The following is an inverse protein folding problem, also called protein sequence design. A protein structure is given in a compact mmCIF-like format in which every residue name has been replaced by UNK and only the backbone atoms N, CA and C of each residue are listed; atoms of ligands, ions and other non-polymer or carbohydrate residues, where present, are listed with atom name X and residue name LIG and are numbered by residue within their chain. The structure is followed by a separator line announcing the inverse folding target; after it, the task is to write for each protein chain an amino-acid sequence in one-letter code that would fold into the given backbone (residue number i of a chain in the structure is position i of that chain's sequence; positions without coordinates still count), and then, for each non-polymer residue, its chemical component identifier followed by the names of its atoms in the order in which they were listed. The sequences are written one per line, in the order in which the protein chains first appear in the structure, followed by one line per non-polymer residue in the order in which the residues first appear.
data_IF_048923871773
#
_entry.id   IF_048923871773
#
_cell.length_a   1.000
_cell.length_b   1.000
_cell.length_c   1.000
_cell.angle_alpha   90.00
_cell.angle_beta   90.00
_cell.angle_gamma   90.00
#
_symmetry.space_group_name_H-M   'P 1'
#
loop_
_entity.id
_entity.type
_entity.pdbx_description
1 polymer ?
#
# COMPACT_ATOMS: atom_id res chain seq x y z
N UNK A 1 3.33 6.03 -1.66
CA UNK A 1 2.41 6.17 -0.21
C UNK A 1 3.73 6.19 0.98
N UNK A 2 3.39 6.68 1.52
CA UNK A 2 3.74 7.27 3.21
C UNK A 2 3.19 6.43 4.63
N UNK A 3 4.32 5.64 5.32
CA UNK A 3 3.33 4.90 5.92
C UNK A 3 4.78 5.71 7.14
N UNK A 4 3.81 6.50 8.53
CA UNK A 4 4.69 6.67 9.67
C UNK A 4 4.87 5.65 10.96
N UNK A 5 6.46 5.37 11.00
CA UNK A 5 6.58 5.09 12.13
C UNK A 5 6.84 5.68 13.52
N UNK A 6 6.35 5.50 14.70
CA UNK A 6 6.19 5.95 15.96
C UNK A 6 7.27 5.48 16.68
N UNK A 7 7.34 4.27 16.57
CA UNK A 7 8.65 3.26 16.95
C UNK A 7 9.04 2.40 16.42
N UNK A 8 10.61 1.60 16.87
CA UNK A 8 10.99 0.64 16.36
C UNK A 8 10.16 -0.91 16.35
N UNK A 9 9.39 -0.56 17.66
CA UNK A 9 8.23 -1.68 17.55
C UNK A 9 7.22 -1.45 16.80
N UNK A 10 6.85 -0.71 16.33
CA UNK A 10 5.95 -0.33 15.19
C UNK A 10 6.38 -0.75 13.78
N UNK A 11 7.60 -0.53 13.47
CA UNK A 11 8.43 -0.72 12.69
C UNK A 11 8.81 -2.30 12.54
N UNK A 12 8.98 -2.90 13.29
CA UNK A 12 9.16 -4.39 13.40
C UNK A 12 8.04 -5.22 13.31
N UNK A 13 7.12 -4.95 14.15
CA UNK A 13 5.01 -5.15 13.87
C UNK A 13 4.81 -5.16 12.28
N UNK A 14 5.35 -4.32 11.31
CA UNK A 14 4.72 -4.11 10.35
C UNK A 14 5.22 -5.21 9.01
N UNK A 15 6.19 -5.93 9.56
CA UNK A 15 6.67 -7.25 8.91
C UNK A 15 5.89 -8.41 9.59
N UNK A 16 5.37 -8.43 10.22
CA UNK A 16 4.29 -9.24 10.61
C UNK A 16 3.34 -9.81 9.06
N UNK A 17 2.94 -8.46 8.44
CA UNK A 17 2.05 -8.52 7.52
C UNK A 17 2.70 -8.66 5.73
N UNK A 18 3.10 -9.97 5.70
CA UNK A 18 3.46 -10.74 4.82
C UNK A 18 3.15 -10.43 3.50
N UNK A 19 1.34 -10.33 3.36
CA UNK A 19 1.01 -10.17 1.82
C UNK A 19 1.37 -8.64 1.25
N UNK A 20 1.48 -8.01 2.29
CA UNK A 20 2.10 -6.36 2.32
C UNK A 20 3.34 -6.06 1.55
N UNK A 21 4.21 -6.76 2.10
CA UNK A 21 5.17 -6.85 2.11
C UNK A 21 5.78 -7.52 0.55
N UNK A 22 5.04 -8.27 0.44
CA UNK A 22 5.08 -9.65 -1.08
C UNK A 22 4.79 -9.16 -2.29
N UNK A 23 3.82 -8.00 -1.89
CA UNK A 23 3.26 -7.00 -2.86
C UNK A 23 4.17 -5.67 -3.18
N UNK A 24 4.74 -5.76 -2.44
CA UNK A 24 6.29 -4.33 -1.89
C UNK A 24 6.90 -4.86 -3.06
N UNK A 25 7.76 -6.05 -2.51
CA UNK A 25 8.59 -6.64 -3.24
C UNK A 25 8.23 -7.06 -4.18
N UNK A 26 7.32 -7.20 -5.07
CA UNK A 26 7.27 -7.82 -5.99
C UNK A 26 7.25 -9.52 -6.47
N UNK A 27 7.02 -10.16 -4.96
CA UNK A 27 7.47 -11.41 -4.80
C UNK A 27 5.98 -11.91 -5.05
N UNK A 28 5.00 -11.64 -4.67
CA UNK A 28 3.25 -12.02 -4.75
C UNK A 28 3.27 -11.93 -6.21
N UNK A 29 3.75 -11.52 -7.41
CA UNK A 29 3.49 -11.63 -8.59
C UNK A 29 4.52 -12.43 -9.16
N UNK A 30 5.34 -13.05 -8.74
CA UNK A 30 6.92 -14.09 -8.98
C UNK A 30 6.01 -15.44 -8.62
N UNK A 31 5.03 -15.70 -8.18
CA UNK A 31 4.26 -16.74 -7.76
C UNK A 31 3.07 -16.46 -7.93
N UNK A 32 2.43 -16.05 -9.24
CA UNK A 32 1.23 -16.10 -9.14
C UNK A 32 0.12 -16.96 -8.87
N UNK A 33 -0.91 -17.12 -7.67
CA UNK A 33 -2.09 -17.57 -7.65
C UNK A 33 -2.82 -18.41 -8.69
N UNK A 34 -2.66 -19.41 -9.27
CA UNK A 34 -3.97 -20.27 -10.11
C UNK A 34 -5.02 -20.60 -9.26
N UNK A 35 -5.84 -19.76 -9.79
CA UNK A 35 -7.43 -19.57 -9.25
C UNK A 35 -7.74 -21.65 -9.09
N UNK A 36 -7.80 -22.09 -8.28
CA UNK A 36 -8.15 -23.59 -8.60
C UNK A 36 -10.11 -23.72 -9.40
N UNK A 37 -10.43 -22.75 -10.00
CA UNK A 37 -11.76 -22.72 -10.31
C UNK A 37 -11.33 -22.63 -11.34
N UNK A 38 -10.06 -21.58 -12.25
CA UNK A 38 -10.26 -20.99 -14.07
C UNK A 38 -8.99 -21.02 -14.29
N UNK A 39 -8.21 -21.83 -13.74
CA UNK A 39 -6.63 -21.78 -14.49
C UNK A 39 -6.56 -19.92 -14.76
N UNK A 40 -6.72 -18.92 -13.56
CA UNK A 40 -6.75 -17.64 -13.57
C UNK A 40 -5.33 -17.39 -13.15
N UNK A 41 -4.31 -17.11 -13.84
CA UNK A 41 -3.02 -16.46 -13.19
C UNK A 41 -3.55 -15.14 -12.62
N UNK A 42 -3.11 -14.83 -11.80
CA UNK A 42 -3.35 -13.47 -10.90
C UNK A 42 -2.05 -13.01 -10.87
N UNK A 43 -1.53 -12.64 -12.19
CA UNK A 43 -0.18 -11.63 -11.60
C UNK A 43 -0.88 -10.15 -12.42
N UNK A 44 0.29 -9.23 -11.87
CA UNK A 44 0.11 -7.69 -12.02
C UNK A 44 -0.52 -6.93 -13.49
N UNK A 45 -0.61 -8.06 -14.56
CA UNK A 45 -1.16 -7.71 -15.55
C UNK A 45 -2.46 -7.93 -15.09
N UNK A 46 -2.69 -8.75 -14.78
CA UNK A 46 -4.78 -9.17 -14.40
C UNK A 46 -5.07 -8.10 -13.25
N UNK A 47 -4.25 -7.77 -12.53
CA UNK A 47 -4.64 -7.22 -11.48
C UNK A 47 -4.75 -5.69 -12.05
N UNK A 48 -3.65 -5.19 -12.65
CA UNK A 48 -4.21 -3.73 -14.01
C UNK A 48 -5.76 -3.68 -14.71
N UNK A 49 -5.36 -5.24 -15.44
CA UNK A 49 -6.69 -5.17 -16.03
C UNK A 49 -8.03 -5.27 -15.42
N UNK A 50 -8.29 -5.76 -14.40
CA UNK A 50 -9.42 -5.84 -13.65
C UNK A 50 -9.77 -5.20 -12.17
N UNK A 51 -8.64 -4.44 -11.84
CA UNK A 51 -8.50 -3.61 -11.13
C UNK A 51 -8.09 -2.29 -10.72
N UNK A 52 -7.87 -1.83 -12.10
CA UNK A 52 -7.24 -0.84 -12.59
C UNK A 52 -5.85 0.00 -11.90
N UNK A 53 -5.65 -1.08 -11.41
CA UNK A 53 -4.24 -0.44 -10.36
C UNK A 53 -3.30 -2.18 -10.04
N UNK A 54 -2.26 -2.13 -9.65
CA UNK A 54 -1.17 -3.16 -9.50
C UNK A 54 -1.40 -3.64 -8.41
N UNK A 55 -2.45 -2.84 -7.32
CA UNK A 55 -2.31 -3.43 -5.48
C UNK A 55 -1.23 -2.85 -4.78
N UNK A 56 -0.10 -2.13 -5.49
CA UNK A 56 1.33 -1.55 -4.80
C UNK A 56 1.48 -0.06 -5.25
N UNK A 57 2.35 0.96 -4.77
CA UNK A 57 2.28 2.12 -5.18
C UNK A 57 3.31 2.40 -6.50
N UNK A 58 3.71 3.36 -6.59
CA UNK A 58 4.84 3.46 -7.31
C UNK A 58 6.28 3.62 -7.10
N UNK A 59 5.88 4.33 -5.43
CA UNK A 59 6.57 4.53 -4.67
C UNK A 59 6.16 4.30 -2.91
N UNK A 60 7.26 3.79 -2.34
CA UNK A 60 7.02 3.30 -0.94
C UNK A 60 7.75 3.86 0.25
N UNK A 61 7.35 4.60 1.17
CA UNK A 61 8.37 5.55 2.01
C UNK A 61 8.19 5.27 3.56
N UNK A 62 8.75 4.64 4.51
CA UNK A 62 8.83 5.11 5.82
C UNK A 62 8.85 5.99 6.42
N UNK A 63 8.37 7.14 6.88
CA UNK A 63 8.56 8.49 7.25
C UNK A 63 8.91 8.11 9.44
N UNK A 64 9.81 8.65 9.78
CA UNK A 64 9.94 8.80 10.96
C UNK A 64 11.04 9.77 11.64
N UNK A 65 10.80 10.08 13.33
CA UNK A 65 12.36 10.59 13.86
C UNK A 65 13.49 9.72 13.77
N UNK A 66 14.93 10.35 13.35
CA UNK A 66 16.33 9.98 13.54
C UNK A 66 16.55 8.82 14.67
N UNK A 67 16.66 7.91 14.20
CA UNK A 67 17.27 6.82 15.01
C UNK A 67 15.82 5.44 15.34
N UNK A 68 14.55 6.03 15.00
CA UNK A 68 13.46 5.19 14.70
C UNK A 68 13.63 3.71 13.86
N UNK A 69 14.00 4.06 12.96
CA UNK A 69 14.49 2.65 12.22
C UNK A 69 15.60 2.88 11.27
N UNK A 70 16.64 2.05 11.89
CA UNK A 70 17.95 1.72 11.28
C UNK A 70 17.89 1.70 9.75
N UNK A 71 19.29 2.64 9.00
CA UNK A 71 18.71 2.34 7.78
C UNK A 71 19.08 1.23 6.84
N UNK A 72 19.91 0.35 8.00
CA UNK A 72 19.89 -0.98 6.94
C UNK A 72 19.33 -1.96 6.83
N UNK A 73 18.23 -2.02 8.16
CA UNK A 73 16.87 -2.77 7.89
C UNK A 73 15.67 -1.85 6.97
N UNK A 74 16.29 -1.15 6.43
CA UNK A 74 15.46 -0.71 5.39
C UNK A 74 14.70 -1.64 4.42
N UNK A 75 14.10 -2.14 3.79
CA UNK A 75 14.26 -3.17 2.56
C UNK A 75 14.46 -2.26 1.50
N UNK A 76 14.81 -2.88 0.76
CA UNK A 76 15.31 -2.60 -1.22
C UNK A 76 14.32 -1.84 -1.56
N UNK A 77 12.86 -2.29 -1.78
CA UNK A 77 11.69 -1.57 -2.38
C UNK A 77 11.49 -0.25 -1.58
N UNK A 78 11.78 -0.29 -0.38
CA UNK A 78 11.53 1.18 0.52
C UNK A 78 12.39 2.47 0.40
N UNK A 79 11.59 3.50 0.44
CA UNK A 79 12.78 4.45 1.31
C UNK A 79 12.34 5.19 2.40
N UNK A 80 12.99 5.95 2.79
CA UNK A 80 13.63 6.50 4.01
C UNK A 80 13.40 7.77 4.33
N UNK A 81 12.92 8.26 4.87
CA UNK A 81 12.02 9.81 5.38
C UNK A 81 12.92 10.03 7.13
N UNK A 82 13.39 10.87 7.13
CA UNK A 82 13.37 11.62 8.60
C UNK A 82 12.93 12.92 9.04
N UNK A 83 12.14 13.35 9.98
CA UNK A 83 11.97 14.43 10.73
C UNK A 83 12.52 15.30 10.97
N UNK A 84 13.49 15.93 11.16
CA UNK A 84 14.51 16.56 11.67
C UNK A 84 14.34 18.22 11.60
N UNK A 85 14.00 18.59 12.76
CA UNK A 85 13.77 19.91 13.03
C UNK A 85 12.16 20.11 12.32
N UNK A 86 11.15 19.47 12.33
CA UNK A 86 9.90 19.65 11.79
C UNK A 86 10.35 19.79 10.12
N UNK A 87 11.18 19.24 9.66
CA UNK A 87 11.16 19.22 8.15
C UNK A 87 11.48 17.62 7.79
N UNK A 88 10.55 17.51 6.65
CA UNK A 88 11.41 16.00 6.02
C UNK A 88 12.72 16.35 5.22
N UNK A 89 13.50 15.22 5.51
CA UNK A 89 14.71 14.92 4.91
C UNK A 89 14.38 13.27 4.60
N UNK A 90 15.06 13.25 2.81
CA UNK A 90 15.18 11.87 2.55
C UNK A 90 16.53 11.44 2.54
N UNK A 91 16.64 10.21 4.08
CA UNK A 91 17.82 9.49 4.05
C UNK A 91 17.93 8.52 3.11
N UNK A 92 17.11 7.61 2.59
CA UNK A 92 17.03 6.54 1.32
C UNK A 92 16.16 6.74 0.61
N UNK A 93 16.36 6.85 -0.88
CA UNK A 93 15.10 7.13 -2.05
C UNK A 93 14.48 5.57 -1.92
N UNK A 94 13.66 5.50 -2.34
CA UNK A 94 12.61 4.67 -2.69
C UNK A 94 12.61 4.33 -4.01
N UNK A 95 12.98 2.82 -4.63
CA UNK A 95 13.00 2.38 -5.78
C UNK A 95 11.45 2.31 -6.29
N UNK A 96 11.31 2.77 -7.75
CA UNK A 96 9.91 2.55 -8.51
C UNK A 96 9.69 1.25 -8.44
N UNK A 97 8.81 1.10 -7.85
CA UNK A 97 8.05 -0.03 -8.16
C UNK A 97 7.40 -0.89 -8.93
N UNK A 98 6.47 -0.04 -9.93
CA UNK A 98 6.15 -0.43 -11.24
C UNK A 98 6.18 1.23 -12.27
N UNK A 99 5.98 1.07 -13.45
CA UNK A 99 5.85 2.18 -14.42
C UNK A 99 4.46 2.70 -14.89
N UNK A 100 3.49 2.15 -14.11
CA UNK A 100 2.14 2.33 -14.48
C UNK A 100 1.24 3.71 -14.14
N UNK A 101 0.78 4.32 -15.09
CA UNK A 101 0.37 5.59 -14.07
C UNK A 101 -0.90 5.09 -13.58
N UNK A 102 -1.27 6.26 -12.51
CA UNK A 102 -2.55 6.14 -12.32
C UNK A 102 -4.17 6.38 -12.98
N UNK A 103 -4.43 5.15 -12.95
CA UNK A 103 -5.61 5.07 -13.59
C UNK A 103 -6.86 6.08 -13.19
N UNK A 104 -7.89 6.51 -13.74
CA UNK A 104 -9.24 7.79 -13.42
C UNK A 104 -9.67 6.78 -12.38
N UNK A 105 -10.30 6.06 -12.12
CA UNK A 105 -10.89 4.74 -11.64
C UNK A 105 -10.16 4.71 -10.45
N UNK A 106 -8.37 4.84 -10.02
CA UNK A 106 -8.20 4.36 -8.97
C UNK A 106 -8.18 6.06 -7.91
N UNK A 107 -7.88 7.40 -9.35
CA UNK A 107 -8.11 8.75 -8.65
C UNK A 107 -9.21 9.05 -7.88
N UNK A 108 -10.66 8.48 -8.64
CA UNK A 108 -11.95 8.56 -8.34
C UNK A 108 -12.09 7.75 -6.72
N UNK A 109 -11.44 6.52 -6.74
CA UNK A 109 -11.49 5.97 -5.39
C UNK A 109 -11.29 6.61 -3.98
N UNK A 110 -9.43 7.37 -4.56
CA UNK A 110 -9.17 7.72 -3.62
C UNK A 110 -9.70 9.17 -3.44
N UNK A 111 -10.07 9.96 -4.44
CA UNK A 111 -10.93 10.52 -4.01
C UNK A 111 -12.48 10.55 -3.17
N UNK A 112 -13.52 9.75 -3.26
CA UNK A 112 -14.07 9.33 -2.51
C UNK A 112 -13.90 8.93 -1.02
N UNK A 113 -12.62 7.72 -1.19
CA UNK A 113 -11.96 7.78 0.42
C UNK A 113 -11.74 9.38 0.93
N UNK A 114 -11.19 9.88 0.53
CA UNK A 114 -10.95 11.53 1.36
C UNK A 114 -12.12 12.12 1.57
N UNK A 115 -12.90 11.99 0.75
CA UNK A 115 -14.26 13.08 1.07
C UNK A 115 -15.11 12.11 2.04
N UNK A 116 -15.11 10.75 1.61
CA UNK A 116 -15.88 10.60 3.05
C UNK A 116 -15.10 10.29 4.30
N UNK A 117 -13.83 10.68 4.39
CA UNK A 117 -12.53 10.88 5.12
C UNK A 117 -13.44 12.41 6.59
N UNK A 118 -13.42 13.34 5.19
CA UNK A 118 -13.88 14.71 5.47
C UNK A 118 -15.14 14.43 6.17
N UNK A 119 -16.15 14.18 5.95
CA UNK A 119 -17.80 14.19 5.92
C UNK A 119 -17.81 13.12 6.88
N UNK A 120 -17.38 12.06 7.47
CA UNK A 120 -17.65 11.35 8.59
C UNK A 120 -16.69 10.96 9.34
N UNK A 121 -15.90 11.23 10.07
CA UNK A 121 -14.73 11.09 10.31
C UNK A 121 -13.52 9.96 10.31
N UNK A 122 -13.50 9.21 11.05
CA UNK A 122 -12.27 8.42 11.22
C UNK A 122 -13.84 6.92 10.96
N UNK A 123 -14.87 7.30 11.64
CA UNK A 123 -15.86 5.87 11.75
C UNK A 123 -15.81 4.87 10.39
N UNK A 124 -14.94 5.56 9.11
CA UNK A 124 -15.40 5.01 7.85
C UNK A 124 -14.62 2.95 7.91
N UNK A 125 -14.24 2.43 8.99
CA UNK A 125 -13.57 1.40 9.29
C UNK A 125 -14.74 0.48 8.75
N UNK A 126 -15.78 0.49 9.05
CA UNK A 126 -16.89 -0.22 8.64
C UNK A 126 -17.74 -0.25 7.62
N UNK A 127 -17.31 1.17 6.53
CA UNK A 127 -17.77 0.94 4.92
C UNK A 127 -17.77 -0.12 4.34
N UNK A 128 -16.42 -1.33 4.47
CA UNK A 128 -16.40 -2.44 3.59
C UNK A 128 -17.37 -3.39 3.46
N UNK A 129 -18.13 -3.35 4.84
CA UNK A 129 -18.65 -4.57 5.41
C UNK A 129 -20.76 -4.52 4.47
N UNK A 130 -21.19 -2.59 4.41
CA UNK A 130 -21.96 -2.28 4.16
C UNK A 130 -22.26 -2.61 2.57
N UNK A 131 -21.35 -2.34 1.50
CA UNK A 131 -21.24 -2.82 0.52
C UNK A 131 -21.54 -3.92 -0.55
N UNK A 132 -20.85 -4.81 0.32
CA UNK A 132 -21.11 -6.39 0.34
C UNK A 132 -22.35 -7.50 0.71
N UNK A 133 -23.52 -6.47 1.25
CA UNK A 133 -24.16 -6.73 2.09
C UNK A 133 -25.70 -6.24 0.78
N UNK A 134 -24.83 -5.30 0.35
CA UNK A 134 -26.29 -4.88 -0.81
C UNK A 134 -26.23 -5.65 -2.38
N UNK A 135 -25.21 -5.90 -2.63
CA UNK A 135 -24.76 -7.14 -3.80
C UNK A 135 -25.53 -8.09 -3.74
N UNK A 136 -25.76 -8.74 -2.72
CA UNK A 136 -26.44 -10.20 -2.11
C UNK A 136 -27.89 -10.46 -2.29
N UNK A 137 -28.69 -9.30 -2.05
CA UNK A 137 -30.27 -9.39 -2.51
C UNK A 137 -30.73 -8.84 -3.94
N UNK A 138 -30.67 -9.42 -4.65
CA UNK A 138 -31.92 -9.34 -5.73
C UNK A 138 -33.00 -8.61 -5.39
#
# INVERSE_FOLDING_TARGET
EYEIKCSYQDFKADFKKQDKHNKLSGSYYKNPIVSPYKNIIHDEQWYLKHTGTTGRPNYFYYISEPKVIPLEQVPEYAGLIHIIDNKPQIIKKAKKLHKYKCTFELISQICRNLTARMIYGCSFMNYKSTYALRIKNP
#
